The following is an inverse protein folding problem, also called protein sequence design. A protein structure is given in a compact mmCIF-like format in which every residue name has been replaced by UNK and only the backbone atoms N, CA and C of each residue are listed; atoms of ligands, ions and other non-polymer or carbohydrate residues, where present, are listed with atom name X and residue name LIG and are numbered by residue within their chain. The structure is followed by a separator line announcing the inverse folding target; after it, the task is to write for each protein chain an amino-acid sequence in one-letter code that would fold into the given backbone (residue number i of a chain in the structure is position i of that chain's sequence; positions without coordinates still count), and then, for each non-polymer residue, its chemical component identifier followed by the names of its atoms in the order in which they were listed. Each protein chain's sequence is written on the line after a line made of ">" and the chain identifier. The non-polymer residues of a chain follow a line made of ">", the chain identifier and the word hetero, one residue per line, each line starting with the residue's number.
data_IF_771051191451
#
_entry.id   IF_771051191451
#
_cell.length_a   1.000
_cell.length_b   1.000
_cell.length_c   1.000
_cell.angle_alpha   90.00
_cell.angle_beta   90.00
_cell.angle_gamma   90.00
#
_symmetry.space_group_name_H-M   'P 1'
#
loop_
_entity.id
_entity.type
_entity.pdbx_description
1 polymer ?
#
# COMPACT_ATOMS: atom_id res chain seq x y z
N UNK A 1 76.34 16.89 26.18
CA UNK A 1 75.67 15.83 25.65
C UNK A 1 74.20 16.08 25.18
N UNK A 2 73.72 15.53 23.96
CA UNK A 2 72.72 16.23 23.09
C UNK A 2 72.51 17.11 22.07
N UNK A 3 72.32 17.01 21.14
CA UNK A 3 71.87 17.16 19.93
C UNK A 3 70.58 17.88 19.58
N UNK A 4 70.59 18.99 19.00
CA UNK A 4 69.68 19.46 17.93
C UNK A 4 69.24 18.84 17.28
N UNK A 5 67.68 18.58 17.04
CA UNK A 5 66.98 17.65 16.11
C UNK A 5 65.70 18.61 16.05
N UNK A 6 65.75 19.62 15.13
CA UNK A 6 64.62 20.59 14.95
C UNK A 6 64.33 21.04 13.38
N UNK A 7 65.34 20.30 12.89
CA UNK A 7 65.29 21.39 10.97
C UNK A 7 64.93 20.33 10.15
N UNK A 8 64.37 19.07 10.22
CA UNK A 8 63.53 18.18 9.13
C UNK A 8 62.71 18.45 8.53
N UNK A 9 61.27 18.94 9.33
CA UNK A 9 59.75 19.50 8.98
C UNK A 9 59.97 20.13 7.72
N UNK A 10 60.23 21.54 8.03
CA UNK A 10 60.60 22.25 6.88
C UNK A 10 60.90 21.86 5.04
N UNK A 11 61.61 20.89 5.18
CA UNK A 11 62.23 20.62 3.73
C UNK A 11 61.18 19.44 3.21
N UNK A 12 60.45 19.13 3.85
CA UNK A 12 59.53 18.23 3.23
C UNK A 12 58.23 19.06 2.50
N UNK A 13 57.76 19.97 3.53
CA UNK A 13 56.96 20.76 3.14
C UNK A 13 57.72 21.75 1.65
N UNK A 14 58.48 22.13 1.87
CA UNK A 14 58.91 23.01 0.16
C UNK A 14 59.32 21.52 -0.62
N UNK A 15 59.40 20.58 -0.78
CA UNK A 15 59.53 19.47 -2.12
C UNK A 15 58.00 19.64 -2.21
N UNK A 16 56.83 19.53 -1.72
CA UNK A 16 55.61 19.33 -1.98
C UNK A 16 54.25 20.83 -2.68
N UNK A 17 55.84 21.98 -2.75
CA UNK A 17 54.96 22.98 -3.11
C UNK A 17 55.76 23.39 -4.33
N UNK A 18 57.19 22.41 -4.33
CA UNK A 18 57.37 22.96 -6.28
C UNK A 18 56.18 22.93 -7.39
N UNK A 19 56.59 23.70 -8.46
CA UNK A 19 56.12 23.49 -9.43
C UNK A 19 56.23 22.65 -10.69
N UNK A 20 55.37 21.74 -11.34
CA UNK A 20 55.95 20.60 -12.18
C UNK A 20 54.91 21.58 -13.16
N UNK A 21 55.56 20.74 -14.84
CA UNK A 21 54.73 21.29 -16.01
C UNK A 21 55.04 19.99 -16.86
N UNK A 22 53.19 19.54 -16.93
CA UNK A 22 53.49 18.76 -17.81
C UNK A 22 52.43 19.19 -19.26
N UNK A 23 53.38 19.11 -20.44
CA UNK A 23 52.86 19.46 -21.07
C UNK A 23 52.55 18.29 -22.35
N UNK A 24 51.27 18.48 -22.70
CA UNK A 24 50.98 17.49 -24.14
C UNK A 24 51.36 18.07 -25.63
N UNK A 25 52.79 16.67 -26.05
CA UNK A 25 52.92 17.19 -27.33
C UNK A 25 52.30 16.00 -28.24
N UNK A 26 52.06 16.36 -29.34
CA UNK A 26 51.41 15.71 -30.34
C UNK A 26 52.80 14.97 -30.76
N UNK A 27 52.38 13.43 -30.90
CA UNK A 27 53.68 12.38 -31.17
C UNK A 27 53.87 12.31 -32.54
N UNK A 28 53.51 13.05 -33.68
CA UNK A 28 54.11 13.16 -34.56
C UNK A 28 54.28 14.59 -35.64
N UNK A 29 53.83 15.89 -35.28
CA UNK A 29 54.14 16.88 -34.80
C UNK A 29 55.17 17.57 -34.09
N UNK A 30 55.60 16.70 -33.32
CA UNK A 30 56.04 17.85 -31.82
C UNK A 30 55.39 19.25 -31.61
N UNK A 31 54.48 19.64 -31.72
CA UNK A 31 53.58 20.51 -31.45
C UNK A 31 52.98 20.67 -30.36
N UNK A 32 53.45 21.51 -29.38
CA UNK A 32 52.58 21.85 -28.20
C UNK A 32 50.92 21.80 -27.64
N UNK A 33 50.06 20.88 -27.87
CA UNK A 33 48.46 20.68 -27.77
C UNK A 33 48.11 21.13 -26.30
N UNK A 34 48.92 21.54 -25.30
CA UNK A 34 48.57 21.96 -24.41
C UNK A 34 49.27 21.95 -22.81
N UNK A 35 49.39 22.96 -21.87
CA UNK A 35 50.19 22.72 -21.03
C UNK A 35 49.63 22.94 -19.93
N UNK A 36 50.13 22.03 -18.50
CA UNK A 36 49.01 22.06 -17.62
C UNK A 36 50.72 22.27 -15.88
N UNK A 37 50.16 23.46 -15.12
CA UNK A 37 51.34 23.55 -14.44
C UNK A 37 50.79 22.75 -12.73
N UNK A 38 50.98 21.76 -12.53
CA UNK A 38 50.67 21.33 -11.69
C UNK A 38 52.01 21.03 -10.06
N UNK A 39 51.15 21.02 -8.80
CA UNK A 39 52.15 21.27 -7.51
C UNK A 39 51.68 19.53 -7.24
N UNK A 40 52.83 19.17 -6.35
CA UNK A 40 52.36 17.92 -5.93
C UNK A 40 51.25 17.70 -5.15
N UNK A 41 51.01 18.82 -4.31
CA UNK A 41 50.10 18.97 -3.37
C UNK A 41 48.77 18.70 -4.37
N UNK A 42 48.85 19.50 -5.54
CA UNK A 42 47.42 19.63 -6.15
C UNK A 42 47.18 18.44 -6.83
N UNK A 43 48.09 17.24 -7.25
CA UNK A 43 48.15 16.04 -7.42
C UNK A 43 47.42 15.29 -6.71
N UNK A 44 47.94 15.59 -5.42
CA UNK A 44 47.18 14.38 -4.30
C UNK A 44 45.87 15.05 -3.82
N UNK A 45 45.72 16.55 -4.10
CA UNK A 45 44.72 16.59 -3.93
C UNK A 45 43.34 16.40 -4.98
N UNK A 46 43.76 16.15 -6.00
CA UNK A 46 42.94 15.95 -7.15
C UNK A 46 42.63 13.92 -7.29
N UNK A 47 43.30 13.24 -7.23
CA UNK A 47 43.26 12.25 -6.84
C UNK A 47 42.70 11.60 -4.86
N UNK A 48 42.82 12.18 -4.59
CA UNK A 48 41.94 12.36 -3.20
C UNK A 48 40.47 12.71 -3.40
N UNK A 49 40.26 14.06 -4.56
CA UNK A 49 39.05 14.41 -4.27
C UNK A 49 38.39 13.41 -5.34
N UNK A 50 39.04 12.54 -6.17
CA UNK A 50 38.20 11.54 -7.39
C UNK A 50 38.42 10.36 -6.16
N UNK A 51 38.96 9.97 -5.06
CA UNK A 51 38.79 8.85 -4.15
C UNK A 51 37.84 9.46 -3.69
N UNK A 52 37.22 10.41 -2.72
CA UNK A 52 35.73 10.54 -2.35
C UNK A 52 34.71 11.03 -3.12
N UNK A 53 34.94 11.20 -4.09
CA UNK A 53 33.70 11.21 -5.50
C UNK A 53 33.53 9.84 -6.00
N UNK A 54 34.73 9.17 -5.90
CA UNK A 54 33.88 7.20 -6.19
C UNK A 54 33.63 6.94 -5.20
N UNK A 55 33.67 7.18 -3.62
CA UNK A 55 32.74 6.43 -2.34
C UNK A 55 31.40 7.30 -2.24
N UNK A 56 31.51 8.42 -3.17
CA UNK A 56 30.14 9.15 -3.03
C UNK A 56 29.23 8.11 -3.90
N UNK A 57 29.58 8.10 -5.25
CA UNK A 57 29.19 7.55 -5.84
C UNK A 57 28.24 6.11 -5.60
N UNK A 58 29.52 5.42 -4.88
CA UNK A 58 29.10 4.06 -4.80
C UNK A 58 28.25 3.99 -3.78
N UNK A 59 28.29 5.13 -2.62
CA UNK A 59 27.08 5.02 -1.68
C UNK A 59 25.81 5.02 -2.21
N UNK A 60 25.87 6.29 -3.45
CA UNK A 60 24.65 6.59 -3.99
C UNK A 60 24.28 5.84 -4.37
N UNK A 61 24.66 4.73 -5.20
CA UNK A 61 24.42 3.85 -5.80
C UNK A 61 23.52 2.39 -4.46
N UNK A 62 24.47 2.52 -3.76
CA UNK A 62 23.87 1.52 -2.89
C UNK A 62 22.39 2.12 -1.94
N UNK A 63 22.82 3.17 -1.88
CA UNK A 63 21.58 3.58 -0.90
C UNK A 63 20.29 3.95 -2.26
N UNK A 64 20.21 4.34 -2.81
CA UNK A 64 19.25 4.71 -4.08
C UNK A 64 19.21 3.31 -4.84
N UNK A 65 19.78 2.36 -5.08
CA UNK A 65 19.03 0.71 -5.62
C UNK A 65 19.24 0.15 -4.88
N UNK A 66 18.62 -1.01 -5.53
CA UNK A 66 17.71 -2.19 -4.47
C UNK A 66 18.92 -2.99 -4.27
N UNK A 67 20.24 -2.83 -4.81
CA UNK A 67 21.48 -3.84 -3.95
C UNK A 67 21.27 -4.06 -3.10
N UNK A 68 20.90 -3.31 -1.89
CA UNK A 68 20.95 -3.64 -0.50
C UNK A 68 20.45 -4.78 -0.19
N UNK A 69 19.28 -4.97 -1.30
CA UNK A 69 18.32 -6.38 -0.85
C UNK A 69 19.23 -8.08 -0.82
N UNK A 70 20.44 -7.99 -1.20
CA UNK A 70 21.43 -8.50 -1.65
C UNK A 70 21.96 -9.17 -0.41
N UNK A 71 21.82 -7.60 0.27
CA UNK A 71 22.75 -7.93 2.09
C UNK A 71 21.64 -9.06 2.82
N UNK A 72 22.34 -10.44 3.19
CA UNK A 72 21.57 -10.66 3.86
C UNK A 72 21.68 -9.95 5.47
N UNK A 73 20.14 -10.30 5.61
CA UNK A 73 19.62 -9.09 6.95
C UNK A 73 18.64 -8.38 6.75
N UNK A 74 18.86 -7.84 5.32
CA UNK A 74 17.65 -6.65 5.10
C UNK A 74 16.36 -7.09 4.56
N UNK A 75 15.91 -6.41 4.67
CA UNK A 75 14.04 -6.98 4.64
C UNK A 75 13.63 -7.02 3.00
N UNK A 76 13.72 -8.18 2.51
CA UNK A 76 13.42 -8.34 0.95
C UNK A 76 12.32 -8.27 0.83
N UNK A 77 11.62 -7.87 -0.54
CA UNK A 77 10.17 -7.78 -1.15
C UNK A 77 9.35 -9.00 -0.81
N UNK A 78 10.33 -10.57 -0.73
CA UNK A 78 9.06 -11.32 0.33
C UNK A 78 9.21 -11.55 1.50
N UNK A 79 9.96 -10.63 2.19
CA UNK A 79 9.95 -10.68 3.44
C UNK A 79 8.83 -9.27 4.05
N UNK A 80 8.85 -8.51 3.17
CA UNK A 80 7.47 -7.58 3.24
C UNK A 80 6.48 -7.85 2.81
N UNK A 81 6.47 -8.76 1.88
CA UNK A 81 5.22 -9.57 1.91
C UNK A 81 4.30 -10.58 2.68
N UNK A 82 5.32 -11.40 3.22
CA UNK A 82 5.00 -12.15 4.44
C UNK A 82 4.41 -11.16 6.11
N UNK A 83 4.97 -10.12 6.15
CA UNK A 83 5.20 -9.68 7.27
C UNK A 83 3.79 -8.81 6.84
N UNK A 84 3.10 -8.46 5.59
CA UNK A 84 1.68 -7.66 5.62
C UNK A 84 0.96 -8.95 5.76
N UNK A 85 0.89 -9.97 5.07
CA UNK A 85 0.36 -11.29 5.34
C UNK A 85 -0.19 -11.69 6.68
N UNK A 86 1.20 -11.75 7.58
CA UNK A 86 1.16 -12.54 8.77
C UNK A 86 0.27 -11.40 10.03
N UNK A 87 0.35 -9.90 9.69
CA UNK A 87 -0.05 -8.97 10.26
C UNK A 87 -1.46 -9.30 10.12
N UNK A 88 -2.27 -9.25 8.54
CA UNK A 88 -3.60 -9.38 8.34
C UNK A 88 -4.11 -10.85 8.70
N UNK A 89 -3.28 -11.80 9.16
CA UNK A 89 -3.87 -13.03 9.97
C UNK A 89 -3.51 -13.09 10.95
N UNK A 90 -3.35 -11.96 11.56
CA UNK A 90 -3.28 -12.07 13.17
C UNK A 90 -4.18 -10.93 13.51
N UNK A 91 -4.54 -9.86 12.87
CA UNK A 91 -5.55 -9.40 13.04
C UNK A 91 -6.65 -10.05 13.45
N UNK A 92 -7.13 -10.92 12.38
CA UNK A 92 -8.51 -12.07 12.01
C UNK A 92 -8.23 -12.99 13.23
N UNK A 93 -6.98 -13.47 13.39
CA UNK A 93 -7.20 -14.39 14.95
C UNK A 93 -7.60 -13.41 15.91
N UNK A 94 -7.20 -12.07 16.26
CA UNK A 94 -7.45 -11.43 17.44
C UNK A 94 -8.73 -11.14 17.75
N UNK A 95 -9.32 -10.61 16.17
CA UNK A 95 -10.75 -10.73 16.35
C UNK A 95 -11.78 -11.95 16.65
N UNK A 96 -11.27 -13.14 15.82
CA UNK A 96 -12.17 -14.45 16.10
C UNK A 96 -11.98 -14.63 17.70
N UNK A 97 -10.72 -14.61 18.37
CA UNK A 97 -10.14 -14.58 19.84
C UNK A 97 -10.99 -13.60 20.92
N UNK A 98 -11.23 -12.54 20.47
CA UNK A 98 -12.48 -11.51 20.89
C UNK A 98 -13.31 -11.79 21.11
N UNK A 99 -14.22 -12.44 20.02
CA UNK A 99 -15.46 -12.74 19.59
C UNK A 99 -15.59 -14.31 20.91
N UNK A 100 -15.01 -15.35 20.93
CA UNK A 100 -14.82 -16.17 21.88
C UNK A 100 -14.75 -16.21 22.72
N UNK A 101 -13.63 -14.99 23.44
CA UNK A 101 -13.65 -14.57 24.66
C UNK A 101 -15.10 -14.25 24.99
N UNK A 102 -15.87 -13.23 24.26
CA UNK A 102 -16.88 -12.45 24.72
C UNK A 102 -18.53 -13.46 24.85
N UNK A 103 -17.91 -14.94 24.00
CA UNK A 103 -19.25 -16.11 23.94
C UNK A 103 -18.90 -16.67 25.18
N UNK A 104 -17.95 -17.36 25.66
CA UNK A 104 -17.69 -17.47 26.87
C UNK A 104 -17.85 -17.23 28.03
N UNK A 105 -17.55 -16.01 28.26
CA UNK A 105 -17.73 -15.11 29.16
C UNK A 105 -19.29 -14.71 29.66
N UNK A 106 -20.21 -14.60 28.42
CA UNK A 106 -21.62 -14.49 28.20
C UNK A 106 -22.20 -16.25 28.70
N UNK A 107 -22.16 -16.74 28.40
CA UNK A 107 -22.07 -18.42 28.43
C UNK A 107 -21.98 -18.50 30.03
N UNK A 108 -21.07 -18.71 30.84
CA UNK A 108 -20.39 -18.25 32.37
C UNK A 108 -21.74 -17.54 33.00
N UNK A 109 -22.09 -16.56 32.66
CA UNK A 109 -23.23 -15.45 33.02
C UNK A 109 -24.19 -15.84 33.13
N UNK A 110 -24.95 -16.65 32.20
CA UNK A 110 -25.91 -17.05 31.79
C UNK A 110 -26.25 -18.78 32.49
N UNK A 111 -24.68 -19.04 32.84
CA UNK A 111 -25.10 -20.57 33.61
C UNK A 111 -25.09 -20.14 35.30
N UNK A 112 -24.27 -18.83 35.68
CA UNK A 112 -24.53 -17.89 37.16
C UNK A 112 -25.50 -17.77 37.14
N UNK A 113 -26.88 -17.49 36.20
CA UNK A 113 -28.02 -16.83 36.20
C UNK A 113 -27.86 -15.22 36.38
N UNK A 114 -26.81 -14.74 35.66
CA UNK A 114 -26.48 -13.40 35.63
C UNK A 114 -27.23 -13.26 33.86
N UNK A 115 -27.66 -11.48 33.33
CA UNK A 115 -27.87 -11.34 32.27
C UNK A 115 -26.64 -11.20 32.27
N UNK A 116 -26.23 -11.57 30.68
CA UNK A 116 -25.25 -11.05 29.87
C UNK A 116 -25.40 -9.57 29.32
N UNK A 117 -24.22 -8.83 28.62
CA UNK A 117 -24.46 -7.44 28.47
C UNK A 117 -24.68 -7.77 27.09
N UNK A 118 -25.81 -7.62 26.59
CA UNK A 118 -26.05 -6.68 24.78
C UNK A 118 -25.01 -5.96 24.66
N UNK A 119 -24.27 -6.39 23.35
CA UNK A 119 -23.14 -5.74 22.76
C UNK A 119 -24.03 -5.26 21.36
N UNK A 120 -25.20 -5.80 21.17
CA UNK A 120 -26.08 -4.97 20.05
C UNK A 120 -26.19 -3.38 20.17
N UNK A 121 -25.44 -3.04 19.34
CA UNK A 121 -25.93 -1.15 19.37
C UNK A 121 -27.37 -1.40 18.70
N UNK A 122 -27.76 -1.25 20.00
CA UNK A 122 -29.85 -1.05 19.59
C UNK A 122 -30.27 -0.11 18.72
N UNK A 123 -30.41 -0.11 16.65
CA UNK A 123 -30.52 0.27 16.04
C UNK A 123 -31.90 0.70 16.14
N UNK A 124 -32.89 0.32 16.84
CA UNK A 124 -34.11 0.01 17.04
C UNK A 124 -34.51 1.49 17.77
N UNK A 125 -33.97 1.98 18.39
CA UNK A 125 -33.76 3.45 18.75
C UNK A 125 -33.68 4.49 17.64
N UNK A 126 -35.09 4.82 17.46
CA UNK A 126 -35.71 6.03 16.39
C UNK A 126 -34.42 6.93 16.20
N UNK A 127 -33.31 6.85 15.10
CA UNK A 127 -32.72 8.03 14.96
C UNK A 127 -33.44 9.53 15.10
N UNK A 128 -33.19 9.86 15.96
CA UNK A 128 -33.86 11.13 16.34
C UNK A 128 -32.78 12.20 14.81
N UNK A 129 -33.59 12.42 13.54
CA UNK A 129 -32.95 12.81 12.63
C UNK A 129 -32.65 14.62 13.38
N UNK A 130 -32.24 14.61 14.13
CA UNK A 130 -31.56 16.46 14.58
C UNK A 130 -30.61 16.51 13.36
N UNK A 131 -30.73 17.73 12.92
CA UNK A 131 -30.18 18.00 11.80
C UNK A 131 -28.79 18.14 12.31
N UNK A 132 -28.18 17.06 11.19
CA UNK A 132 -26.35 16.70 11.08
C UNK A 132 -26.03 17.59 10.40
N UNK A 133 -25.50 18.38 11.37
CA UNK A 133 -24.25 19.98 10.60
C UNK A 133 -22.97 18.91 10.72
N UNK A 134 -22.27 18.41 9.85
CA UNK A 134 -21.47 18.35 9.33
C UNK A 134 -20.47 19.09 9.30
N UNK A 135 -19.78 19.27 10.54
CA UNK A 135 -18.35 20.70 10.50
C UNK A 135 -17.37 19.54 9.97
N UNK A 136 -17.13 20.42 8.52
CA UNK A 136 -15.74 20.12 7.98
C UNK A 136 -14.35 20.30 8.22
N UNK A 137 -13.83 19.14 8.67
CA UNK A 137 -12.73 19.14 9.23
C UNK A 137 -11.41 19.81 7.88
N UNK A 138 -10.38 20.44 8.83
CA UNK A 138 -9.28 20.53 7.76
C UNK A 138 -8.85 19.44 6.99
N UNK A 139 -8.32 17.91 7.75
CA UNK A 139 -8.14 16.75 6.83
C UNK A 139 -9.20 16.23 6.02
N UNK A 140 -10.91 16.39 6.09
CA UNK A 140 -11.43 16.30 5.30
C UNK A 140 -11.78 16.68 4.27
N UNK A 141 -11.45 18.00 4.28
CA UNK A 141 -11.21 19.40 3.01
C UNK A 141 -9.60 18.45 2.04
N UNK A 142 -9.10 18.44 2.96
CA UNK A 142 -7.75 18.13 1.95
C UNK A 142 -7.87 16.41 1.63
N UNK A 143 -8.34 15.84 2.28
CA UNK A 143 -8.93 14.32 1.14
C UNK A 143 -9.39 14.65 0.42
N UNK A 144 -10.19 15.14 0.20
CA UNK A 144 -11.49 15.75 -0.77
C UNK A 144 -10.62 16.78 -2.07
N UNK A 145 -9.25 17.14 -1.61
CA UNK A 145 -8.80 17.97 -2.82
C UNK A 145 -8.21 16.52 -3.34
N UNK A 146 -7.45 16.20 -2.70
CA UNK A 146 -6.61 14.49 -2.84
C UNK A 146 -7.64 14.05 -3.97
N UNK A 147 -8.82 13.50 -4.10
CA UNK A 147 -9.85 12.69 -4.43
C UNK A 147 -10.24 13.13 -5.66
N UNK A 148 -10.41 14.54 -5.66
CA UNK A 148 -10.87 15.51 -6.88
C UNK A 148 -9.81 15.46 -8.25
N UNK A 149 -8.46 15.86 -7.35
CA UNK A 149 -7.16 16.25 -8.19
C UNK A 149 -7.03 14.12 -8.74
N UNK A 150 -7.36 13.30 -8.12
CA UNK A 150 -7.26 11.88 -8.89
C UNK A 150 -8.37 11.55 -9.77
N UNK A 151 -9.50 11.76 -9.34
CA UNK A 151 -10.54 11.95 -10.23
C UNK A 151 -10.78 12.45 -11.35
N UNK A 152 -10.09 13.92 -11.64
CA UNK A 152 -9.73 14.92 -12.89
C UNK A 152 -8.64 13.74 -14.16
N UNK A 153 -8.28 12.90 -13.48
CA UNK A 153 -7.66 12.07 -14.65
C UNK A 153 -8.67 10.57 -14.90
N UNK A 154 -9.95 10.07 -14.40
CA UNK A 154 -10.42 9.33 -14.81
C UNK A 154 -10.91 9.61 -16.34
N UNK A 155 -10.70 8.99 -17.32
CA UNK A 155 -11.33 9.25 -18.62
C UNK A 155 -12.60 7.70 -18.85
N UNK A 156 -13.30 8.07 -17.95
CA UNK A 156 -14.90 6.96 -17.85
C UNK A 156 -16.16 7.46 -18.75
N UNK A 157 -16.38 8.83 -18.48
CA UNK A 157 -17.46 9.38 -19.10
C UNK A 157 -17.67 9.84 -20.50
N UNK A 158 -17.30 9.26 -21.43
CA UNK A 158 -17.60 9.37 -22.77
C UNK A 158 -18.29 7.92 -23.53
N UNK A 159 -18.80 6.96 -22.85
CA UNK A 159 -19.53 5.90 -23.67
C UNK A 159 -20.84 6.00 -23.65
N UNK A 160 -21.20 6.93 -24.79
CA UNK A 160 -22.52 7.12 -24.99
C UNK A 160 -22.44 5.83 -26.03
N UNK A 161 -22.44 4.92 -25.71
CA UNK A 161 -22.78 3.63 -26.63
C UNK A 161 -23.55 2.81 -25.90
N UNK A 162 -24.52 2.03 -26.19
CA UNK A 162 -24.83 0.77 -25.57
C UNK A 162 -24.33 0.04 -25.27
N UNK A 163 -23.64 0.56 -23.94
CA UNK A 163 -22.45 -0.75 -23.22
C UNK A 163 -23.30 -2.14 -22.91
N UNK A 164 -22.92 -3.21 -23.60
CA UNK A 164 -23.03 -4.32 -23.14
C UNK A 164 -22.42 -4.44 -21.45
N UNK A 165 -23.44 -4.39 -20.95
CA UNK A 165 -23.38 -4.35 -19.31
C UNK A 165 -22.69 -5.76 -19.37
N UNK A 166 -21.72 -6.06 -19.36
CA UNK A 166 -20.69 -7.05 -18.86
C UNK A 166 -21.22 -7.55 -17.74
N UNK A 167 -21.85 -9.20 -17.01
CA UNK A 167 -22.31 -9.48 -16.05
C UNK A 167 -21.49 -9.40 -14.62
N UNK A 168 -19.97 -8.96 -15.23
CA UNK A 168 -19.01 -8.88 -14.12
C UNK A 168 -19.16 -7.44 -13.74
N UNK A 169 -19.54 -6.23 -14.19
CA UNK A 169 -19.56 -4.80 -13.78
C UNK A 169 -20.78 -4.58 -13.21
N UNK A 170 -22.07 -5.86 -13.18
CA UNK A 170 -23.29 -6.13 -12.35
C UNK A 170 -23.32 -6.03 -11.24
N UNK A 171 -23.10 -5.16 -9.46
CA UNK A 171 -23.02 -5.87 -8.49
C UNK A 171 -24.50 -5.75 -7.90
N UNK A 172 -24.51 -7.21 -7.59
CA UNK A 172 -25.96 -8.07 -6.72
C UNK A 172 -25.99 -7.63 -5.55
N UNK A 173 -27.02 -7.19 -4.85
CA UNK A 173 -27.23 -7.61 -3.83
C UNK A 173 -28.18 -8.56 -2.96
N UNK A 174 -28.00 -9.14 -1.99
CA UNK A 174 -28.46 -10.43 -0.95
C UNK A 174 -29.72 -9.98 -0.92
N UNK A 175 -31.11 -10.79 -1.53
CA UNK A 175 -32.23 -10.40 -1.53
C UNK A 175 -32.89 -10.83 -0.04
N UNK A 176 -32.69 -11.77 0.65
CA UNK A 176 -33.50 -11.91 2.12
C UNK A 176 -32.12 -12.55 3.00
N UNK A 177 -31.69 -12.84 4.32
CA UNK A 177 -30.80 -13.71 4.72
C UNK A 177 -31.78 -14.65 5.09
N UNK A 178 -31.04 -15.89 5.16
CA UNK A 178 -31.44 -17.06 5.50
C UNK A 178 -30.52 -18.13 5.19
N UNK A 179 -30.72 -19.56 5.14
CA UNK A 179 -29.74 -21.01 4.91
C UNK A 179 -30.56 -21.18 3.62
N UNK A 180 -29.37 -21.71 2.81
CA UNK A 180 -29.09 -22.31 1.35
C UNK A 180 -29.84 -23.77 1.80
N UNK A 181 -30.66 -24.24 1.48
CA UNK A 181 -30.98 -25.74 1.57
C UNK A 181 -30.61 -26.53 0.42
N UNK A 182 -30.91 -25.54 -1.60
CA UNK A 182 -30.48 -25.87 -2.16
C UNK A 182 -29.55 -25.46 -3.09
N UNK A 183 -28.40 -25.76 -3.68
CA UNK A 183 -27.86 -24.73 -4.88
C UNK A 183 -28.36 -24.25 -6.33
N UNK A 184 -28.14 -23.57 -7.24
CA UNK A 184 -28.20 -23.72 -8.43
C UNK A 184 -26.96 -25.26 -8.77
N UNK A 185 -28.17 -25.97 -9.65
CA UNK A 185 -27.61 -27.11 -10.23
C UNK A 185 -28.24 -27.35 -11.63
N UNK A 186 -27.49 -27.21 -12.63
CA UNK A 186 -28.29 -27.04 -14.02
C UNK A 186 -28.33 -28.81 -14.97
N UNK A 187 -27.41 -29.35 -14.07
CA UNK A 187 -27.68 -31.23 -14.42
C UNK A 187 -29.03 -31.86 -13.76
N UNK A 188 -29.28 -31.23 -12.89
CA UNK A 188 -30.63 -31.56 -12.36
C UNK A 188 -32.11 -30.72 -12.35
N UNK A 189 -31.85 -29.91 -13.27
CA UNK A 189 -32.75 -28.96 -13.82
C UNK A 189 -33.54 -28.16 -12.79
N UNK A 190 -32.38 -27.71 -12.04
CA UNK A 190 -32.28 -26.35 -10.99
C UNK A 190 -31.44 -25.16 -11.08
N UNK A 191 -32.28 -24.24 -11.48
CA UNK A 191 -31.98 -23.28 -12.21
C UNK A 191 -32.02 -22.00 -10.87
N UNK A 192 -32.48 -22.38 -9.83
CA UNK A 192 -32.59 -21.35 -8.94
C UNK A 192 -31.34 -21.73 -7.30
N UNK A 193 -31.91 -21.22 -6.58
CA UNK A 193 -31.29 -21.29 -5.25
C UNK A 193 -32.54 -21.31 -3.92
N UNK A 194 -32.52 -22.59 -3.40
CA UNK A 194 -33.55 -22.49 -2.60
C UNK A 194 -33.18 -22.06 -1.49
N UNK A 195 -33.63 -21.20 0.03
CA UNK A 195 -33.65 -20.78 0.77
C UNK A 195 -34.65 -20.80 1.89
N UNK A 196 -34.38 -20.80 3.01
CA UNK A 196 -34.99 -20.82 4.26
C UNK A 196 -34.69 -19.47 4.76
N UNK A 197 -35.35 -18.76 4.96
CA UNK A 197 -35.34 -17.50 5.58
C UNK A 197 -36.81 -17.77 7.06
N UNK A 198 -36.52 -16.26 8.00
CA UNK A 198 -37.78 -16.26 8.84
C UNK A 198 -39.02 -16.14 8.54
N UNK A 199 -40.11 -16.56 9.21
CA UNK A 199 -41.69 -16.14 8.95
C UNK A 199 -41.28 -14.57 8.60
N UNK A 200 -42.24 -14.44 7.33
CA UNK A 200 -42.66 -12.96 7.04
C UNK A 200 -41.48 -12.10 7.28
N UNK A 201 -40.43 -12.52 6.74
CA UNK A 201 -39.09 -11.64 6.18
C UNK A 201 -39.46 -11.21 4.90
N UNK A 202 -38.46 -9.78 4.87
CA UNK A 202 -39.03 -9.10 3.32
C UNK A 202 -37.78 -9.56 2.39
N UNK A 203 -38.50 -9.91 1.17
CA UNK A 203 -37.67 -10.14 -0.15
C UNK A 203 -37.08 -8.59 -0.73
N UNK A 204 -36.19 -8.29 -1.32
CA UNK A 204 -36.00 -7.46 -1.50
C UNK A 204 -35.05 -7.62 -2.72
N UNK A 205 -35.37 -6.69 -3.82
CA UNK A 205 -34.57 -6.67 -5.24
C UNK A 205 -33.22 -7.08 -5.31
N UNK A 206 -32.19 -7.75 -5.95
CA UNK A 206 -31.28 -7.89 -5.93
C UNK A 206 -30.26 -7.10 -7.01
N UNK A 207 -30.81 -6.00 -7.70
CA UNK A 207 -30.61 -5.18 -9.21
C UNK A 207 -31.89 -3.83 -9.51
N UNK A 208 -31.83 -3.30 -9.48
CA UNK A 208 -32.33 -1.87 -10.08
C UNK A 208 -32.90 -2.51 -10.99
N UNK A 209 -34.17 -2.13 -11.34
CA UNK A 209 -34.67 -2.89 -12.88
C UNK A 209 -36.20 -2.29 -12.96
N UNK A 210 -36.93 -2.86 -13.63
CA UNK A 210 -38.67 -2.72 -13.63
C UNK A 210 -38.88 -4.26 -13.91
N UNK A 211 -40.37 -3.94 -13.30
CA UNK A 211 -40.67 -5.52 -13.03
C UNK A 211 -41.43 -5.80 -14.05
N UNK A 212 -41.81 -6.88 -14.65
CA UNK A 212 -42.50 -7.34 -15.85
C UNK A 212 -43.62 -8.31 -15.60
N UNK A 213 -43.35 -9.00 -14.49
CA UNK A 213 -44.50 -10.01 -14.01
C UNK A 213 -44.68 -9.77 -12.53
N UNK A 214 -45.74 -10.09 -11.99
CA UNK A 214 -46.20 -10.30 -10.59
C UNK A 214 -47.34 -11.33 -10.32
N UNK A 215 -47.68 -12.34 -10.17
CA UNK A 215 -48.69 -12.82 -10.00
C UNK A 215 -48.59 -14.11 -9.31
N UNK A 216 -49.88 -14.76 -8.89
CA UNK A 216 -50.03 -16.36 -8.52
C UNK A 216 -50.18 -17.16 -9.03
N UNK A 217 -49.85 -18.41 -8.61
CA UNK A 217 -49.77 -19.49 -9.54
C UNK A 217 -49.74 -20.92 -8.66
N UNK A 218 -50.59 -21.88 -9.14
CA UNK A 218 -50.81 -23.05 -8.23
C UNK A 218 -49.55 -23.77 -8.16
N UNK A 219 -48.42 -23.92 -9.05
CA UNK A 219 -46.89 -24.51 -8.52
C UNK A 219 -45.69 -23.73 -7.86
N UNK A 220 -45.46 -22.62 -8.07
CA UNK A 220 -44.78 -21.84 -7.28
C UNK A 220 -45.59 -21.02 -6.39
N UNK A 221 -46.81 -20.41 -6.05
CA UNK A 221 -47.30 -19.51 -5.36
C UNK A 221 -47.36 -18.37 -5.63
N UNK A 222 -46.97 -17.01 -4.97
CA UNK A 222 -46.40 -15.90 -5.09
C UNK A 222 -44.91 -15.31 -6.13
N UNK A 223 -45.32 -14.99 -7.02
CA UNK A 223 -44.07 -14.41 -8.23
C UNK A 223 -43.96 -12.87 -8.69
#
# INVERSE_FOLDING_TARGET
>A
MNKKSEKKHGKFLQKLTHKYRMVLLNEDTFEEVGNIRLTRLNMIALVGVILILLVAITYSIIAYTNIREWIPGYPDAAMRQNIRQNAMKLDSLEYEQAIRDQYFNNLNRIISGEIPESHMNDTSGSVQGGEITLLRSTNDSLLRQKVEAEEQFRLSVLDTEPVSRNLYDMHFFTPVIGIVTRSFNPLDGHFGIDLVAGPNEVVKAILDGTVIMSAWTLETGHV
#
